data_IF_638521609568
#
_entry.id   IF_638521609568
#
_cell.length_a   1.000
_cell.length_b   1.000
_cell.length_c   1.000
_cell.angle_alpha   90.00
_cell.angle_beta   90.00
_cell.angle_gamma   90.00
#
_symmetry.space_group_name_H-M   'P 1'
#
loop_
_entity.id
_entity.type
_entity.pdbx_description
1 polymer ?
#
# COMPACT_ATOMS: atom_id res chain seq x y z
N UNK A 1 23.79 -23.73 32.12
CA UNK A 1 23.61 -24.27 33.40
C UNK A 1 22.63 -24.47 33.19
N UNK A 2 22.09 -26.14 34.05
CA UNK A 2 20.58 -26.40 33.88
C UNK A 2 19.45 -26.19 34.58
N UNK A 3 18.88 -25.23 34.23
CA UNK A 3 17.53 -25.06 35.26
C UNK A 3 16.47 -25.99 34.39
N UNK A 4 16.90 -27.66 35.26
CA UNK A 4 15.81 -28.63 35.14
C UNK A 4 15.10 -28.31 35.79
N UNK A 5 13.72 -27.24 35.88
CA UNK A 5 12.83 -26.92 36.44
C UNK A 5 12.56 -28.50 37.46
N UNK A 6 12.57 -28.50 38.89
CA UNK A 6 12.55 -29.88 39.58
C UNK A 6 10.77 -30.28 39.26
N UNK A 7 10.64 -31.52 39.90
CA UNK A 7 9.47 -32.14 39.25
C UNK A 7 8.50 -31.43 40.10
N UNK A 8 8.91 -31.11 41.39
CA UNK A 8 8.32 -30.11 42.97
C UNK A 8 7.78 -29.21 41.94
N UNK A 9 8.82 -28.17 41.49
CA UNK A 9 8.23 -27.03 41.17
C UNK A 9 7.06 -26.85 40.04
N UNK A 10 6.92 -27.67 39.35
CA UNK A 10 5.59 -28.43 37.99
C UNK A 10 4.84 -28.56 39.17
N UNK A 11 4.76 -29.43 40.22
CA UNK A 11 4.26 -30.05 41.37
C UNK A 11 3.05 -28.79 42.12
N UNK A 12 3.65 -28.03 42.57
CA UNK A 12 3.07 -26.70 42.84
C UNK A 12 2.32 -26.02 42.26
N UNK A 13 2.34 -26.02 40.73
CA UNK A 13 1.84 -24.88 40.10
C UNK A 13 0.00 -25.43 39.17
N UNK A 14 0.36 -26.90 39.27
CA UNK A 14 -0.96 -27.52 38.80
C UNK A 14 -1.80 -28.50 39.65
N UNK A 15 -1.58 -28.30 40.89
CA UNK A 15 -2.57 -28.94 41.84
C UNK A 15 -2.92 -30.45 41.63
N UNK A 16 -1.69 -31.03 40.92
CA UNK A 16 -2.10 -32.75 40.59
C UNK A 16 -2.13 -33.61 42.48
N UNK A 17 -3.15 -34.28 41.74
CA UNK A 17 -3.39 -35.23 43.12
C UNK A 17 -1.82 -36.26 43.07
N UNK A 18 -1.85 -37.06 44.01
CA UNK A 18 -0.74 -38.03 44.06
C UNK A 18 -1.26 -39.06 43.55
N UNK A 19 -2.27 -39.65 42.76
CA UNK A 19 -2.01 -40.70 41.80
C UNK A 19 -1.62 -40.47 40.89
N UNK A 20 -1.98 -39.28 40.53
CA UNK A 20 -1.76 -38.65 38.95
C UNK A 20 0.32 -38.40 38.85
N UNK A 21 0.78 -38.27 39.53
CA UNK A 21 2.36 -38.65 39.62
C UNK A 21 2.47 -40.16 39.96
N UNK A 22 1.76 -40.75 40.06
CA UNK A 22 2.64 -42.50 40.38
C UNK A 22 2.53 -42.57 38.57
N UNK A 23 1.05 -42.47 38.14
CA UNK A 23 1.20 -42.60 37.01
C UNK A 23 1.91 -41.62 35.64
N UNK A 24 2.47 -40.65 36.05
CA UNK A 24 3.22 -39.70 35.39
C UNK A 24 4.71 -40.32 35.40
N UNK A 25 5.06 -40.68 37.08
CA UNK A 25 6.30 -41.40 36.77
C UNK A 25 6.64 -42.96 36.36
N UNK A 26 5.43 -43.68 35.64
CA UNK A 26 5.92 -44.73 35.15
C UNK A 26 5.22 -44.53 33.68
N UNK A 27 4.61 -43.35 33.27
CA UNK A 27 4.42 -43.33 31.80
C UNK A 27 5.58 -42.81 31.29
N UNK A 28 6.18 -43.55 29.68
CA UNK A 28 6.89 -43.51 29.08
C UNK A 28 6.86 -43.36 27.37
N UNK A 29 7.69 -42.77 26.75
CA UNK A 29 7.35 -42.91 25.67
C UNK A 29 8.08 -44.28 25.01
N UNK A 30 7.40 -44.97 23.54
CA UNK A 30 7.99 -46.22 23.87
C UNK A 30 7.64 -46.14 22.15
N UNK A 31 9.05 -47.01 21.77
CA UNK A 31 8.81 -47.41 20.41
C UNK A 31 8.73 -48.70 20.20
N UNK A 32 8.09 -49.31 19.69
CA UNK A 32 7.96 -50.75 19.48
C UNK A 32 8.67 -51.46 18.25
N UNK A 33 8.73 -52.80 18.32
CA UNK A 33 9.93 -53.74 17.51
C UNK A 33 9.20 -55.09 17.24
N UNK A 34 9.50 -55.53 16.28
CA UNK A 34 9.43 -56.74 16.17
C UNK A 34 10.70 -57.96 16.35
N UNK A 35 10.67 -58.52 17.27
CA UNK A 35 11.71 -59.62 17.33
C UNK A 35 11.49 -60.63 16.44
N UNK A 36 12.96 -61.76 16.20
CA UNK A 36 13.08 -62.25 15.54
C UNK A 36 11.81 -63.70 15.53
N UNK A 37 11.36 -63.98 16.23
CA UNK A 37 10.24 -64.78 16.98
C UNK A 37 9.04 -64.19 16.53
N UNK A 38 8.53 -62.73 16.17
CA UNK A 38 7.60 -62.57 15.59
C UNK A 38 6.76 -61.47 16.54
N UNK A 39 7.57 -61.67 18.21
CA UNK A 39 6.75 -60.75 18.97
C UNK A 39 7.13 -59.82 19.02
N UNK A 40 6.19 -58.73 19.32
CA UNK A 40 6.37 -57.32 19.43
C UNK A 40 6.80 -56.73 20.98
N UNK A 41 8.26 -56.47 20.81
CA UNK A 41 8.63 -55.72 21.74
C UNK A 41 9.34 -54.72 21.69
N UNK A 42 9.63 -53.84 22.86
CA UNK A 42 10.68 -52.39 22.79
C UNK A 42 11.71 -52.66 24.43
N UNK A 43 12.33 -51.92 24.37
CA UNK A 43 13.58 -51.69 25.34
C UNK A 43 13.85 -50.41 25.76
N UNK A 44 14.58 -50.39 27.16
CA UNK A 44 14.23 -49.47 27.80
C UNK A 44 15.77 -48.80 27.64
N UNK A 45 15.99 -47.64 27.90
CA UNK A 45 16.94 -46.89 28.08
C UNK A 45 18.15 -47.84 29.37
N UNK A 46 17.36 -47.61 30.02
CA UNK A 46 17.87 -48.77 31.10
C UNK A 46 17.97 -50.19 31.21
N UNK A 47 17.78 -50.56 29.44
CA UNK A 47 18.01 -52.26 29.30
C UNK A 47 17.03 -53.41 29.84
N UNK A 48 15.40 -52.92 30.71
CA UNK A 48 14.92 -53.39 30.45
C UNK A 48 13.64 -53.55 29.40
N UNK A 49 13.61 -54.94 29.25
CA UNK A 49 12.56 -55.84 27.89
C UNK A 49 11.00 -55.05 27.97
N UNK A 50 10.47 -54.34 27.29
CA UNK A 50 9.44 -53.90 27.37
C UNK A 50 7.98 -54.91 26.09
N UNK A 51 7.16 -55.31 27.00
CA UNK A 51 6.34 -56.27 26.03
C UNK A 51 4.52 -55.36 25.83
N UNK A 52 3.98 -55.20 25.08
CA UNK A 52 2.69 -55.02 25.24
C UNK A 52 1.81 -55.65 26.47
N UNK A 53 1.16 -55.04 26.79
CA UNK A 53 -0.07 -55.41 27.49
C UNK A 53 -0.81 -56.31 27.16
N UNK A 54 -1.15 -57.78 27.67
CA UNK A 54 -2.60 -58.19 27.14
C UNK A 54 -3.44 -57.46 26.27
N UNK A 55 -4.03 -56.82 27.19
CA UNK A 55 -5.27 -56.19 26.30
C UNK A 55 -4.65 -54.99 25.35
N UNK A 56 -3.11 -54.69 24.81
CA UNK A 56 -2.97 -53.71 24.09
C UNK A 56 -2.00 -54.68 23.22
N UNK A 57 -1.86 -56.28 23.20
CA UNK A 57 -1.41 -56.75 22.20
C UNK A 57 -1.36 -56.39 21.30
N UNK A 58 -3.02 -56.44 20.80
CA UNK A 58 -3.32 -56.42 19.25
C UNK A 58 -3.96 -55.10 18.92
N UNK A 59 -3.50 -54.33 19.31
CA UNK A 59 -3.80 -52.84 19.16
C UNK A 59 -2.26 -52.07 18.90
N UNK A 60 -1.02 -52.03 19.80
CA UNK A 60 0.10 -51.83 19.07
C UNK A 60 1.11 -52.66 18.21
N UNK A 61 0.70 -51.98 17.37
CA UNK A 61 2.00 -53.12 15.76
C UNK A 61 3.20 -52.18 15.45
N UNK A 62 3.99 -53.39 15.75
CA UNK A 62 5.66 -52.90 15.29
C UNK A 62 5.91 -51.75 14.38
N UNK A 63 6.85 -50.81 14.68
CA UNK A 63 7.36 -49.41 14.45
C UNK A 63 6.73 -48.55 14.81
N UNK A 64 5.74 -48.48 15.20
CA UNK A 64 4.40 -47.18 15.91
C UNK A 64 5.01 -47.26 17.54
N UNK A 65 5.09 -45.63 17.53
CA UNK A 65 5.59 -44.73 18.38
C UNK A 65 4.43 -44.96 19.73
N UNK A 66 4.27 -44.89 21.27
CA UNK A 66 3.15 -45.24 21.57
C UNK A 66 3.52 -44.38 23.39
N UNK A 67 2.54 -43.60 23.29
CA UNK A 67 2.95 -43.03 24.98
C UNK A 67 1.65 -44.34 26.12
N UNK A 68 3.12 -44.73 26.77
CA UNK A 68 2.27 -46.36 27.59
C UNK A 68 2.99 -46.04 28.79
N UNK A 69 1.81 -46.25 29.94
CA UNK A 69 1.86 -46.18 31.10
C UNK A 69 2.52 -48.16 30.87
N UNK A 70 3.58 -48.39 32.11
CA UNK A 70 4.75 -49.07 32.74
C UNK A 70 4.23 -49.83 33.54
N UNK A 71 3.78 -51.22 33.76
CA UNK A 71 3.54 -52.17 34.62
C UNK A 71 4.88 -53.10 34.46
N UNK A 72 5.48 -52.91 35.99
CA UNK A 72 6.54 -53.88 35.90
C UNK A 72 5.99 -55.22 36.45
N UNK A 73 6.90 -56.64 35.85
CA UNK A 73 6.34 -57.82 36.67
C UNK A 73 7.71 -58.46 36.15
N UNK A 74 8.39 -58.78 37.74
CA UNK A 74 10.09 -59.19 38.04
C UNK A 74 11.03 -58.28 37.09
N UNK A 75 11.48 -58.98 36.06
CA UNK A 75 12.52 -58.51 35.16
C UNK A 75 11.64 -57.74 33.81
N UNK A 76 10.38 -58.05 33.83
CA UNK A 76 10.10 -57.47 32.35
C UNK A 76 9.03 -56.48 32.80
N UNK A 77 8.84 -55.42 31.72
CA UNK A 77 7.80 -54.41 31.72
C UNK A 77 6.74 -54.80 30.99
N UNK A 78 5.52 -54.44 30.69
CA UNK A 78 4.20 -54.67 30.26
C UNK A 78 3.84 -53.14 29.92
N UNK A 79 3.83 -52.69 28.97
CA UNK A 79 3.47 -51.33 28.57
C UNK A 79 1.80 -51.56 28.24
N UNK A 80 0.89 -50.31 28.76
CA UNK A 80 -0.43 -50.28 28.54
C UNK A 80 -0.92 -48.85 27.93
N UNK A 81 -0.85 -49.31 26.58
CA UNK A 81 -0.83 -48.05 24.91
C UNK A 81 -1.56 -46.98 26.26
N UNK A 82 -1.74 -45.64 26.20
CA UNK A 82 -2.55 -44.12 26.48
C UNK A 82 -2.53 -43.52 25.24
N UNK A 83 -2.07 -43.68 24.37
CA UNK A 83 -1.85 -42.64 22.97
C UNK A 83 -0.70 -43.00 22.29
N UNK A 84 -1.40 -43.52 20.99
CA UNK A 84 -0.67 -43.44 19.63
C UNK A 84 0.41 -41.76 19.29
N UNK A 85 1.42 -41.64 19.55
CA UNK A 85 2.36 -40.82 18.86
C UNK A 85 2.43 -40.78 17.11
N UNK A 86 1.47 -40.19 16.34
CA UNK A 86 1.35 -40.01 15.24
C UNK A 86 1.22 -38.45 14.69
N UNK A 87 1.52 -38.61 12.90
CA UNK A 87 1.09 -37.41 12.71
C UNK A 87 -0.64 -36.70 13.26
N UNK A 88 -1.13 -37.87 13.40
CA UNK A 88 -2.73 -37.25 14.04
C UNK A 88 -2.31 -36.51 15.23
N UNK A 89 -1.92 -37.39 16.13
CA UNK A 89 -1.45 -36.70 17.56
C UNK A 89 -1.03 -35.56 17.18
N UNK A 90 -0.10 -34.92 16.38
CA UNK A 90 0.50 -33.58 16.03
C UNK A 90 -0.58 -32.56 16.12
N UNK A 91 -1.08 -32.91 15.39
CA UNK A 91 -2.18 -31.99 14.48
C UNK A 91 -3.31 -32.06 15.68
N UNK A 92 -3.68 -32.76 16.54
CA UNK A 92 -4.70 -32.65 17.61
C UNK A 92 -4.21 -31.56 19.02
N UNK A 93 -2.90 -31.66 18.55
CA UNK A 93 -2.29 -30.63 19.72
C UNK A 93 -2.93 -29.05 19.71
N UNK A 94 -3.20 -28.43 20.50
CA UNK A 94 -3.17 -26.85 20.77
C UNK A 94 -2.03 -26.47 20.36
N UNK A 95 -2.15 -25.13 19.55
CA UNK A 95 -0.87 -24.10 19.45
C UNK A 95 -0.19 -24.43 20.57
N UNK A 96 -0.43 -24.06 22.09
CA UNK A 96 0.44 -23.59 22.89
C UNK A 96 1.10 -24.72 23.38
N UNK A 97 0.56 -26.54 22.80
CA UNK A 97 1.14 -27.24 23.45
C UNK A 97 2.32 -27.81 22.55
N UNK A 98 2.02 -27.37 21.23
CA UNK A 98 2.67 -27.93 19.76
C UNK A 98 3.76 -26.53 20.19
N UNK A 99 3.82 -25.48 20.48
CA UNK A 99 5.23 -24.63 20.91
C UNK A 99 6.00 -25.12 21.69
N UNK A 100 5.42 -25.76 22.92
CA UNK A 100 6.18 -26.70 23.84
C UNK A 100 7.20 -27.39 23.46
N UNK A 101 6.39 -28.29 22.66
CA UNK A 101 6.92 -29.37 21.94
C UNK A 101 8.31 -29.11 20.72
N UNK A 102 8.12 -28.33 20.32
CA UNK A 102 8.81 -27.32 19.39
C UNK A 102 9.87 -26.88 20.07
N UNK A 103 9.83 -26.29 20.88
CA UNK A 103 10.71 -25.66 22.15
C UNK A 103 11.87 -26.97 22.49
N UNK A 104 11.05 -27.75 23.21
CA UNK A 104 11.66 -28.97 23.81
C UNK A 104 12.80 -29.56 22.51
N UNK A 105 11.65 -29.66 21.67
CA UNK A 105 12.80 -30.48 20.14
C UNK A 105 13.68 -29.64 19.67
N UNK A 106 13.99 -28.20 19.78
CA UNK A 106 14.30 -27.72 19.77
C UNK A 106 15.54 -27.46 20.58
N UNK A 107 15.41 -27.56 21.57
CA UNK A 107 16.72 -27.35 22.54
C UNK A 107 17.29 -28.74 22.25
N UNK A 108 16.58 -29.95 22.11
CA UNK A 108 17.07 -31.52 22.07
C UNK A 108 18.36 -31.47 21.25
N UNK A 109 17.48 -31.10 19.95
CA UNK A 109 18.27 -31.20 18.42
C UNK A 109 18.49 -29.95 17.75
N UNK A 110 19.15 -28.80 18.59
CA UNK A 110 19.47 -27.74 18.11
C UNK A 110 20.72 -27.88 16.97
N UNK A 111 21.97 -28.51 17.43
CA UNK A 111 22.83 -28.80 16.33
C UNK A 111 22.51 -29.32 14.86
N UNK A 112 21.20 -29.97 15.05
CA UNK A 112 21.07 -30.47 13.87
C UNK A 112 20.32 -29.76 12.98
N UNK A 113 19.24 -29.24 13.81
CA UNK A 113 18.16 -28.43 13.29
C UNK A 113 18.57 -27.14 12.80
N UNK A 114 19.69 -26.70 13.41
CA UNK A 114 19.55 -25.02 12.92
C UNK A 114 20.23 -24.88 11.81
N UNK A 115 21.68 -25.83 11.24
CA UNK A 115 22.34 -25.62 9.98
C UNK A 115 21.27 -26.33 8.87
N UNK A 116 20.19 -26.94 9.11
CA UNK A 116 19.07 -27.03 7.91
C UNK A 116 18.17 -26.59 7.64
N UNK A 117 18.09 -25.39 8.35
CA UNK A 117 16.69 -24.67 8.80
C UNK A 117 17.48 -23.43 8.22
N UNK A 118 18.96 -23.30 8.41
CA UNK A 118 19.86 -21.93 7.67
C UNK A 118 19.65 -22.10 6.31
N UNK A 119 20.28 -23.32 6.19
CA UNK A 119 20.55 -23.79 4.56
C UNK A 119 18.61 -23.37 3.69
N UNK A 120 18.07 -23.72 3.59
CA UNK A 120 16.71 -23.86 3.85
C UNK A 120 16.00 -22.13 3.58
N UNK A 121 16.61 -21.50 5.00
CA UNK A 121 15.85 -20.19 4.84
C UNK A 121 17.20 -19.36 3.87
N UNK A 122 18.55 -19.46 3.96
CA UNK A 122 19.55 -18.75 2.48
C UNK A 122 18.35 -19.13 1.24
N UNK A 123 18.43 -20.30 0.72
CA UNK A 123 17.70 -20.69 -0.20
C UNK A 123 16.22 -20.56 -0.55
N UNK A 124 15.74 -20.10 0.37
CA UNK A 124 14.26 -19.34 0.22
C UNK A 124 14.49 -18.57 0.13
N UNK A 125 15.42 -17.55 0.85
CA UNK A 125 15.77 -15.66 0.66
C UNK A 125 16.74 -15.61 -0.87
N UNK A 126 17.07 -16.46 -0.84
CA UNK A 126 18.18 -16.23 -2.62
C UNK A 126 17.01 -16.39 -4.16
N UNK A 127 16.26 -17.08 -3.87
CA UNK A 127 15.17 -17.31 -5.01
C UNK A 127 14.37 -16.66 -4.43
N UNK A 128 13.71 -15.56 -3.85
CA UNK A 128 12.93 -14.29 -3.67
C UNK A 128 13.81 -13.16 -4.16
N UNK A 129 14.95 -13.13 -4.09
CA UNK A 129 15.92 -11.98 -4.73
C UNK A 129 16.28 -12.57 -6.01
N UNK A 130 16.60 -13.60 -6.30
CA UNK A 130 16.53 -14.07 -7.82
C UNK A 130 15.18 -13.46 -8.94
N UNK A 131 13.85 -13.81 -8.00
CA UNK A 131 12.91 -13.46 -8.98
C UNK A 131 12.30 -12.43 -8.63
N UNK A 132 12.66 -11.54 -7.97
CA UNK A 132 12.68 -10.20 -7.79
C UNK A 132 13.61 -9.09 -8.18
N UNK A 133 14.52 -10.01 -8.91
CA UNK A 133 15.74 -9.21 -9.48
C UNK A 133 15.43 -9.59 -10.88
N UNK A 134 15.00 -10.74 -11.59
CA UNK A 134 14.31 -10.86 -12.62
C UNK A 134 13.41 -9.92 -13.22
N UNK A 135 12.41 -9.79 -12.34
CA UNK A 135 11.33 -9.05 -12.12
C UNK A 135 11.61 -7.70 -12.60
N UNK A 136 12.63 -6.99 -11.57
CA UNK A 136 12.71 -5.63 -11.62
C UNK A 136 13.44 -5.15 -13.18
N UNK A 137 14.52 -6.19 -13.37
CA UNK A 137 15.16 -6.34 -15.43
C UNK A 137 14.34 -5.98 -16.30
N UNK A 138 13.29 -7.16 -15.96
CA UNK A 138 12.03 -7.31 -16.87
C UNK A 138 11.55 -6.15 -17.21
N UNK A 139 11.36 -5.38 -16.23
CA UNK A 139 10.46 -3.46 -15.98
C UNK A 139 11.41 -2.94 -16.36
N UNK A 140 12.71 -3.10 -15.98
CA UNK A 140 13.59 -2.03 -16.75
C UNK A 140 13.96 -1.95 -18.32
N UNK A 141 13.85 -3.30 -18.68
CA UNK A 141 14.17 -3.56 -19.88
C UNK A 141 12.82 -2.99 -21.10
N UNK A 142 11.73 -3.64 -20.59
CA UNK A 142 10.80 -2.74 -21.09
C UNK A 142 10.55 -1.40 -21.15
N UNK A 143 10.70 -1.25 -20.08
CA UNK A 143 10.77 0.97 -19.79
C UNK A 143 11.87 1.13 -20.70
N UNK A 144 12.76 1.06 -20.92
CA UNK A 144 13.95 1.16 -21.93
C UNK A 144 13.70 0.68 -23.45
N UNK A 145 12.58 -0.55 -23.65
CA UNK A 145 12.38 -0.55 -25.04
C UNK A 145 11.17 0.72 -25.50
N UNK A 146 10.92 0.93 -24.33
CA UNK A 146 9.21 1.91 -24.68
C UNK A 146 9.89 3.29 -24.97
N UNK A 147 10.70 3.88 -24.41
CA UNK A 147 11.92 4.85 -23.81
C UNK A 147 12.70 4.89 -25.77
N UNK A 148 13.16 4.40 -26.06
CA UNK A 148 13.35 4.04 -27.51
C UNK A 148 12.59 4.33 -28.61
N UNK A 149 11.61 3.77 -28.47
CA UNK A 149 10.30 4.10 -29.58
C UNK A 149 9.95 5.24 -29.15
N UNK A 150 9.94 6.42 -28.13
CA UNK A 150 9.34 7.48 -27.44
C UNK A 150 10.66 8.48 -28.26
N UNK A 151 11.64 8.32 -28.40
CA UNK A 151 12.76 8.75 -29.16
C UNK A 151 12.95 8.85 -30.61
N UNK A 152 12.79 7.82 -30.94
CA UNK A 152 12.54 7.38 -32.71
C UNK A 152 11.38 8.46 -33.03
N UNK A 153 10.01 8.41 -32.37
CA UNK A 153 8.98 9.49 -32.78
C UNK A 153 9.24 10.82 -32.83
N UNK A 154 9.73 11.31 -31.36
CA UNK A 154 10.10 12.17 -31.09
C UNK A 154 11.22 13.21 -31.64
N UNK A 155 12.26 12.25 -32.68
CA UNK A 155 13.25 12.52 -33.79
C UNK A 155 12.37 12.41 -35.18
N UNK A 156 11.47 11.56 -35.83
CA UNK A 156 11.06 11.59 -36.56
C UNK A 156 9.95 12.88 -36.78
N UNK A 157 9.54 13.19 -35.55
CA UNK A 157 8.81 14.48 -35.59
C UNK A 157 9.19 15.69 -35.61
N UNK A 158 10.50 15.60 -35.05
CA UNK A 158 11.30 17.37 -35.25
C UNK A 158 11.40 17.21 -36.39
N UNK A 159 12.26 15.88 -37.60
CA UNK A 159 12.47 15.88 -39.01
C UNK A 159 11.24 16.65 -39.61
N UNK A 160 9.94 15.95 -39.42
CA UNK A 160 8.83 16.83 -39.57
C UNK A 160 8.58 18.15 -39.61
N UNK A 161 8.55 18.63 -38.82
CA UNK A 161 8.93 20.01 -38.23
C UNK A 161 9.53 21.21 -39.08
N UNK A 162 10.80 20.16 -38.88
CA UNK A 162 11.70 20.97 -39.44
C UNK A 162 11.91 21.29 -40.89
N UNK A 163 11.10 20.10 -41.77
CA UNK A 163 10.63 20.47 -43.25
C UNK A 163 9.39 21.26 -43.07
N UNK A 164 8.38 21.39 -42.61
CA UNK A 164 7.40 21.81 -43.07
C UNK A 164 7.62 23.39 -42.10
N UNK A 165 8.45 23.54 -41.27
CA UNK A 165 8.91 25.17 -41.46
C UNK A 165 9.99 25.52 -42.10
N UNK A 166 10.69 24.63 -42.88
CA UNK A 166 11.55 25.58 -43.91
C UNK A 166 10.87 25.60 -45.33
N UNK A 167 9.79 24.78 -45.14
CA UNK A 167 8.62 25.17 -46.44
C UNK A 167 7.76 26.58 -46.31
N UNK A 168 7.22 26.81 -44.89
CA UNK A 168 6.77 28.05 -44.88
C UNK A 168 7.45 28.83 -44.86
N UNK A 169 9.19 28.97 -44.60
CA UNK A 169 9.61 30.20 -44.59
C UNK A 169 9.69 30.52 -45.75
N UNK A 170 9.94 29.33 -46.83
CA UNK A 170 9.89 29.75 -48.36
C UNK A 170 8.80 30.00 -48.97
N UNK A 171 7.62 29.63 -48.14
CA UNK A 171 6.13 30.46 -48.91
C UNK A 171 5.99 32.20 -48.38
N UNK A 172 6.72 32.10 -46.94
CA UNK A 172 6.65 33.91 -46.12
C UNK A 172 7.77 34.11 -47.21
N UNK A 173 8.72 33.85 -47.70
CA UNK A 173 9.82 34.63 -48.41
C UNK A 173 9.23 35.09 -49.86
N UNK A 174 8.65 34.18 -50.46
CA UNK A 174 7.91 34.10 -51.90
C UNK A 174 7.17 35.08 -52.03
N UNK A 175 6.37 35.10 -50.80
CA UNK A 175 5.23 36.31 -50.38
C UNK A 175 5.72 37.79 -50.59
N UNK A 176 6.60 37.78 -49.67
CA UNK A 176 7.00 39.34 -49.23
C UNK A 176 7.97 39.24 -50.75
N UNK A 177 8.50 38.39 -51.51
CA UNK A 177 8.90 38.97 -52.37
C UNK A 177 7.76 40.08 -53.71
N UNK A 178 6.81 39.12 -53.68
CA UNK A 178 5.64 38.94 -54.55
C UNK A 178 4.64 40.51 -53.78
N UNK A 179 4.89 40.64 -52.62
CA UNK A 179 4.25 42.18 -51.77
C UNK A 179 5.41 43.02 -51.80
N UNK A 180 6.48 42.63 -52.26
CA UNK A 180 7.58 44.02 -52.58
C UNK A 180 7.28 44.80 -54.44
N UNK A 181 7.01 43.38 -54.91
CA UNK A 181 6.34 44.08 -56.64
C UNK A 181 5.32 44.05 -56.83
N UNK A 182 4.31 44.71 -56.24
CA UNK A 182 3.17 44.80 -56.08
C UNK A 182 3.09 45.92 -54.81
N UNK A 183 2.38 47.05 -55.24
CA UNK A 183 2.15 48.06 -54.60
C UNK A 183 2.83 49.33 -53.79
N UNK A 184 3.02 50.74 -53.87
CA UNK A 184 2.68 51.70 -53.16
C UNK A 184 1.04 52.13 -52.95
N UNK A 185 0.96 52.71 -51.25
CA UNK A 185 0.07 52.52 -50.60
C UNK A 185 -0.97 51.66 -50.27
N UNK A 186 -1.68 52.18 -48.93
CA UNK A 186 -1.38 51.66 -47.89
C UNK A 186 -3.11 50.41 -46.93
N UNK A 187 -2.37 50.08 -46.41
CA UNK A 187 -2.98 49.02 -45.20
C UNK A 187 -4.50 49.55 -44.82
N UNK A 188 -5.39 48.25 -45.15
CA UNK A 188 -6.28 48.07 -44.54
C UNK A 188 -6.55 48.00 -42.99
N UNK A 189 -7.79 48.64 -42.11
CA UNK A 189 -7.64 48.19 -40.89
C UNK A 189 -7.62 47.07 -40.13
N UNK A 190 -6.76 46.63 -38.95
CA UNK A 190 -7.10 45.93 -38.29
C UNK A 190 -8.77 45.86 -37.41
N UNK A 191 -9.40 44.80 -37.24
CA UNK A 191 -10.68 44.93 -36.61
C UNK A 191 -9.75 44.16 -35.41
N UNK A 192 -9.42 45.33 -34.29
CA UNK A 192 -9.40 46.06 -32.97
C UNK A 192 -11.05 45.33 -32.39
N UNK A 193 -11.24 43.76 -32.43
CA UNK A 193 -12.26 43.54 -31.33
C UNK A 193 -12.30 44.43 -29.86
N UNK A 194 -13.22 44.49 -29.06
CA UNK A 194 -12.99 46.06 -28.24
C UNK A 194 -13.19 44.96 -27.19
N UNK A 195 -11.91 44.29 -26.96
CA UNK A 195 -11.58 43.69 -25.20
C UNK A 195 -10.80 44.86 -23.98
N UNK A 196 -11.78 45.46 -23.64
CA UNK A 196 -11.39 46.18 -22.35
C UNK A 196 -10.54 45.54 -21.39
N UNK A 197 -9.32 45.85 -20.92
CA UNK A 197 -8.79 45.00 -19.40
C UNK A 197 -9.47 45.49 -18.35
N UNK A 198 -10.99 45.16 -18.20
CA UNK A 198 -11.19 45.03 -17.15
C UNK A 198 -11.09 44.31 -16.41
N UNK A 199 -10.86 43.79 -15.26
CA UNK A 199 -10.56 42.91 -14.45
C UNK A 199 -11.62 41.83 -14.21
N UNK A 200 -11.55 40.73 -14.70
CA UNK A 200 -12.90 39.74 -15.05
C UNK A 200 -13.42 39.61 -13.73
N UNK A 201 -14.52 39.77 -13.16
CA UNK A 201 -15.34 39.37 -11.82
C UNK A 201 -15.93 38.02 -12.29
N UNK A 202 -14.91 36.75 -11.03
CA UNK A 202 -15.57 35.75 -11.44
C UNK A 202 -16.11 35.36 -9.75
N UNK A 203 -17.12 34.99 -9.84
CA UNK A 203 -17.79 34.97 -8.38
C UNK A 203 -17.92 33.34 -8.26
N UNK A 204 -17.56 32.53 -7.15
CA UNK A 204 -18.39 31.39 -6.61
C UNK A 204 -19.70 31.34 -6.12
N UNK A 205 -20.48 30.74 -6.54
CA UNK A 205 -21.83 30.69 -5.63
C UNK A 205 -22.02 29.92 -5.65
N UNK A 206 -21.71 28.32 -6.08
CA UNK A 206 -21.80 27.13 -5.14
C UNK A 206 -20.54 26.55 -5.15
N UNK A 207 -20.89 25.26 -4.11
CA UNK A 207 -19.68 24.19 -4.19
C UNK A 207 -18.30 24.31 -5.67
N UNK A 208 -19.34 23.87 -6.47
CA UNK A 208 -18.89 23.46 -8.46
C UNK A 208 -18.99 24.44 -9.00
N UNK A 209 -19.69 25.69 -8.86
CA UNK A 209 -20.21 26.64 -9.73
C UNK A 209 -19.67 28.38 -10.01
N UNK A 210 -19.18 28.36 -10.97
CA UNK A 210 -18.77 29.90 -11.15
C UNK A 210 -19.04 30.53 -11.69
N UNK A 211 -19.88 31.81 -11.43
CA UNK A 211 -20.40 33.03 -12.14
C UNK A 211 -19.71 34.35 -12.56
N UNK A 212 -19.85 34.59 -13.77
CA UNK A 212 -19.58 35.55 -14.31
C UNK A 212 -19.76 36.18 -15.44
N UNK A 213 -20.52 37.61 -15.39
CA UNK A 213 -20.95 38.08 -16.78
C UNK A 213 -19.98 38.18 -17.98
N UNK A 214 -18.84 37.81 -18.29
CA UNK A 214 -17.79 37.69 -19.02
C UNK A 214 -17.61 36.32 -19.65
N UNK A 215 -18.91 35.37 -19.46
CA UNK A 215 -18.78 34.08 -19.59
C UNK A 215 -20.07 34.16 -21.02
N UNK A 216 -19.39 34.38 -21.85
CA UNK A 216 -20.34 34.89 -23.22
C UNK A 216 -20.70 32.79 -23.80
N UNK A 217 -19.68 31.89 -23.79
CA UNK A 217 -19.56 31.23 -24.70
C UNK A 217 -20.10 29.95 -24.31
N UNK A 218 -20.72 28.92 -25.11
CA UNK A 218 -21.41 28.12 -24.66
C UNK A 218 -20.51 26.71 -23.91
N UNK A 219 -19.27 26.36 -24.43
CA UNK A 219 -18.38 25.92 -24.14
C UNK A 219 -16.84 26.62 -23.62
N UNK A 220 -16.33 25.88 -22.32
CA UNK A 220 -14.94 26.02 -22.11
C UNK A 220 -14.56 25.59 -21.85
N UNK A 221 -12.49 25.77 -22.21
CA UNK A 221 -11.65 24.54 -21.81
C UNK A 221 -11.26 25.02 -20.44
N UNK A 222 -11.01 24.36 -19.30
CA UNK A 222 -10.46 24.86 -18.00
C UNK A 222 -9.83 23.74 -17.66
N UNK A 223 -8.53 24.25 -17.38
CA UNK A 223 -7.56 23.58 -16.84
C UNK A 223 -6.68 24.15 -15.41
N UNK A 224 -6.55 23.07 -14.78
CA UNK A 224 -5.68 23.49 -13.09
C UNK A 224 -4.41 23.25 -13.44
N UNK A 225 -4.27 23.50 -13.08
CA UNK A 225 -2.34 23.33 -12.94
C UNK A 225 -2.10 22.37 -11.77
N UNK A 226 -0.60 21.56 -12.33
CA UNK A 226 -0.54 20.72 -11.58
C UNK A 226 -0.46 20.68 -10.07
N UNK A 227 0.02 21.93 -9.60
CA UNK A 227 0.09 22.66 -8.14
C UNK A 227 -1.09 22.98 -7.61
N UNK A 228 -2.00 22.85 -8.39
CA UNK A 228 -3.44 23.29 -8.06
C UNK A 228 -3.48 25.22 -7.55
N UNK A 229 -2.33 25.74 -7.94
CA UNK A 229 -2.69 27.40 -7.64
C UNK A 229 -3.22 28.24 -8.81
N UNK A 230 -3.29 28.00 -10.12
CA UNK A 230 -3.89 28.94 -10.73
C UNK A 230 -4.86 27.84 -11.82
N UNK A 231 -5.57 28.34 -12.12
CA UNK A 231 -7.50 28.08 -13.09
C UNK A 231 -6.98 28.91 -14.30
N UNK A 232 -7.33 28.16 -15.60
CA UNK A 232 -6.84 29.07 -16.61
C UNK A 232 -8.64 28.37 -17.25
N UNK A 233 -9.11 29.56 -17.47
CA UNK A 233 -10.75 29.57 -18.36
C UNK A 233 -10.71 30.08 -19.66
N UNK A 234 -10.98 29.16 -20.56
CA UNK A 234 -10.89 30.06 -22.52
C UNK A 234 -11.84 29.46 -23.14
N UNK A 235 -12.55 30.23 -23.71
CA UNK A 235 -13.44 29.66 -24.42
C UNK A 235 -13.37 28.95 -25.41
N UNK A 236 -14.21 27.98 -25.85
CA UNK A 236 -13.59 27.05 -26.57
C UNK A 236 -14.83 26.15 -27.57
N UNK A 237 -14.86 25.53 -28.48
CA UNK A 237 -15.93 25.06 -28.70
C UNK A 237 -16.10 23.79 -28.92
N UNK A 238 -15.36 23.12 -28.18
CA UNK A 238 -15.54 21.75 -27.50
C UNK A 238 -14.55 21.58 -26.04
N UNK A 239 -14.88 22.42 -25.44
CA UNK A 239 -14.26 23.27 -23.91
C UNK A 239 -15.08 21.54 -23.41
N UNK A 240 -14.20 21.51 -22.34
CA UNK A 240 -14.50 20.20 -20.80
C UNK A 240 -15.56 20.82 -20.72
N UNK A 241 -16.24 22.30 -19.72
CA UNK A 241 -16.84 22.71 -18.95
C UNK A 241 -18.10 23.11 -20.10
N UNK A 242 -19.29 23.06 -19.61
CA UNK A 242 -20.13 23.42 -20.33
C UNK A 242 -20.62 25.12 -19.21
N UNK A 243 -20.96 26.14 -20.15
CA UNK A 243 -21.60 27.10 -19.64
C UNK A 243 -23.02 27.02 -20.05
N UNK A 244 -23.63 27.54 -18.98
CA UNK A 244 -25.18 28.06 -19.15
C UNK A 244 -25.53 29.48 -18.29
N UNK A 245 -26.28 30.30 -18.45
CA UNK A 245 -26.52 31.04 -17.86
C UNK A 245 -25.74 32.10 -17.10
N UNK A 246 -24.59 32.59 -18.15
CA UNK A 246 -23.03 32.75 -17.39
C UNK A 246 -22.63 31.90 -16.26
N UNK A 247 -22.78 30.72 -16.20
CA UNK A 247 -22.13 29.58 -15.35
C UNK A 247 -21.56 28.52 -15.85
N UNK A 248 -20.19 28.28 -15.28
CA UNK A 248 -19.71 27.18 -15.05
C UNK A 248 -19.85 26.51 -14.13
N UNK A 249 -20.38 25.09 -14.92
CA UNK A 249 -20.13 23.85 -13.54
C UNK A 249 -18.31 23.26 -13.83
N UNK A 250 -17.78 23.25 -13.04
CA UNK A 250 -16.45 22.57 -12.55
C UNK A 250 -16.96 21.73 -11.38
N UNK A 251 -17.01 20.26 -11.60
CA UNK A 251 -17.10 19.19 -10.97
C UNK A 251 -15.47 18.95 -10.61
N UNK A 252 -15.66 19.16 -9.34
CA UNK A 252 -14.49 18.68 -8.66
C UNK A 252 -14.16 19.76 -7.97
N UNK A 253 -13.91 21.00 -7.99
CA UNK A 253 -13.43 22.04 -7.65
C UNK A 253 -13.54 22.57 -5.98
N UNK A 254 -14.48 22.14 -5.47
CA UNK A 254 -14.66 22.09 -4.31
C UNK A 254 -13.53 20.80 -3.26
N UNK A 255 -12.71 19.97 -4.17
CA UNK A 255 -11.83 19.14 -3.70
C UNK A 255 -10.09 20.13 -3.81
N UNK A 256 -10.41 21.14 -4.72
CA UNK A 256 -9.00 21.84 -4.78
C UNK A 256 -8.89 23.35 -3.90
N UNK A 257 -10.11 23.71 -4.18
CA UNK A 257 -10.40 25.25 -3.15
C UNK A 257 -11.82 25.05 -2.15
N UNK A 258 -12.20 24.20 -1.05
CA UNK A 258 -12.90 24.30 0.41
C UNK A 258 -13.90 25.52 -0.14
N UNK A 259 -14.89 25.22 -0.29
CA UNK A 259 -16.41 25.93 -0.07
C UNK A 259 -16.38 26.89 0.97
N UNK A 260 -15.88 28.18 0.89
CA UNK A 260 -16.05 28.84 2.26
C UNK A 260 -17.35 29.51 2.26
N UNK A 261 -18.29 29.48 1.30
CA UNK A 261 -19.78 30.40 0.88
C UNK A 261 -19.54 31.08 -0.25
N UNK A 262 -20.05 32.07 -1.10
CA UNK A 262 -20.17 32.84 -2.07
C UNK A 262 -19.04 33.87 -1.63
N UNK A 263 -18.20 33.93 -3.11
CA UNK A 263 -17.33 34.91 -2.94
C UNK A 263 -16.21 35.23 -4.06
N UNK A 264 -15.68 35.96 -4.39
CA UNK A 264 -15.05 36.71 -5.45
C UNK A 264 -13.64 35.91 -5.76
N UNK A 265 -13.07 35.32 -7.05
CA UNK A 265 -12.16 34.79 -7.18
C UNK A 265 -11.00 35.59 -7.48
N UNK A 266 -10.16 35.90 -7.57
CA UNK A 266 -8.59 36.49 -7.79
C UNK A 266 -8.65 36.28 -9.49
N UNK A 267 -8.68 36.79 -9.99
CA UNK A 267 -8.71 36.71 -11.68
C UNK A 267 -8.22 37.88 -12.15
N UNK A 268 -7.37 37.23 -13.66
CA UNK A 268 -6.97 38.42 -14.09
C UNK A 268 -7.06 37.75 -15.85
N UNK A 269 -7.33 38.81 -17.23
CA UNK A 269 -7.14 38.03 -18.56
C UNK A 269 -5.95 38.11 -18.81
N UNK A 270 -5.68 37.48 -19.75
CA UNK A 270 -4.10 36.62 -20.18
C UNK A 270 -4.33 36.65 -21.62
N UNK A 271 -4.11 37.28 -22.62
CA UNK A 271 -3.58 37.68 -24.33
C UNK A 271 -2.62 36.60 -24.36
N UNK A 272 -1.88 36.22 -23.73
CA UNK A 272 -0.94 34.65 -24.58
C UNK A 272 -1.91 33.12 -23.97
N UNK A 273 -2.74 33.06 -23.24
CA UNK A 273 -3.77 32.07 -23.02
C UNK A 273 -5.05 32.16 -23.15
N UNK A 274 -5.62 33.15 -24.24
CA UNK A 274 -6.78 33.63 -24.94
C UNK A 274 -8.00 33.53 -24.06
N UNK A 275 -7.49 33.54 -22.94
CA UNK A 275 -8.49 33.73 -21.36
C UNK A 275 -8.84 34.03 -20.09
N UNK A 276 -9.11 33.98 -19.18
CA UNK A 276 -8.97 34.50 -17.77
C UNK A 276 -8.33 33.19 -17.06
N UNK A 277 -7.72 34.02 -16.03
CA UNK A 277 -6.29 33.13 -14.80
C UNK A 277 -6.85 33.48 -13.75
N UNK A 278 -7.90 32.63 -13.07
CA UNK A 278 -7.71 32.84 -11.59
C UNK A 278 -6.98 31.69 -10.51
N UNK A 279 -6.56 32.61 -9.41
CA UNK A 279 -6.13 32.22 -8.50
C UNK A 279 -6.54 31.60 -8.04
N UNK A 280 -6.66 30.05 -7.39
CA UNK A 280 -6.76 29.45 -6.27
C UNK A 280 -6.48 29.40 -5.00
N UNK A 281 -5.18 29.55 -4.76
CA UNK A 281 -4.61 29.65 -3.62
C UNK A 281 -3.89 31.38 -3.38
N UNK A 282 -4.29 32.01 -2.54
CA UNK A 282 -3.73 33.28 -1.65
C UNK A 282 -2.46 33.19 -1.27
N UNK A 283 -1.41 33.66 -2.49
CA UNK A 283 -0.11 33.70 -2.41
C UNK A 283 0.08 35.36 -1.61
N UNK A 284 0.09 35.48 -0.81
CA UNK A 284 0.15 36.93 0.00
C UNK A 284 1.47 37.60 -0.45
N UNK A 285 1.63 37.60 -1.79
CA UNK A 285 2.84 38.02 -2.69
C UNK A 285 1.71 39.74 -3.33
N UNK A 286 0.57 39.94 -2.81
CA UNK A 286 0.19 40.85 -3.67
C UNK A 286 -0.82 42.33 -2.81
N UNK A 287 -0.47 41.98 -1.41
CA UNK A 287 -0.81 42.64 -0.33
C UNK A 287 -0.07 44.33 -0.13
N UNK A 288 0.55 44.47 -0.91
CA UNK A 288 1.51 45.73 -0.86
C UNK A 288 0.34 46.95 -1.97
N UNK A 289 -0.81 47.26 -1.87
CA UNK A 289 -1.26 47.86 -2.60
C UNK A 289 -3.09 48.30 -2.08
N UNK A 290 -3.20 47.68 -0.75
CA UNK A 290 -4.31 48.45 -0.32
C UNK A 290 -4.57 47.92 1.49
N UNK A 291 -3.31 48.76 2.17
CA UNK A 291 -3.34 48.77 3.37
C UNK A 291 -4.22 50.76 3.00
N UNK A 292 -5.19 51.06 3.07
CA UNK A 292 -5.81 51.93 4.07
C UNK A 292 -7.25 52.22 3.96
N UNK A 293 -7.36 53.20 4.91
CA UNK A 293 -8.74 53.21 5.67
C UNK A 293 -9.44 51.75 6.46
N UNK A 294 -9.91 51.17 7.58
CA UNK A 294 -9.89 52.38 8.74
C UNK A 294 -10.69 52.00 9.25
N UNK A 295 -10.05 51.58 11.06
CA UNK A 295 -10.56 50.57 11.85
C UNK A 295 -12.12 51.87 12.49
N UNK A 296 -13.45 50.52 12.81
CA UNK A 296 -13.97 50.95 14.40
C UNK A 296 -14.60 49.74 15.18
N UNK A 297 -14.39 49.38 15.66
CA UNK A 297 -15.46 48.50 17.17
C UNK A 297 -16.77 47.91 16.73
N UNK A 298 -16.77 46.93 16.90
CA UNK A 298 -17.03 46.40 18.28
C UNK A 298 -16.88 44.85 18.78
N UNK A 299 -16.44 44.33 19.84
CA UNK A 299 -16.41 43.69 20.32
C UNK A 299 -17.89 42.96 21.09
N UNK A 300 -17.84 41.75 21.27
CA UNK A 300 -19.22 40.91 21.60
C UNK A 300 -18.54 39.08 21.00
N UNK A 301 -18.46 38.81 22.72
CA UNK A 301 -18.49 37.81 23.14
C UNK A 301 -18.13 37.59 24.66
N UNK A 302 -18.77 37.62 25.72
CA UNK A 302 -19.82 36.52 26.25
C UNK A 302 -19.16 35.06 26.83
N UNK A 303 -19.25 34.61 27.68
CA UNK A 303 -19.41 33.25 28.25
C UNK A 303 -17.82 32.68 28.87
N UNK A 304 -17.26 32.06 30.07
CA UNK A 304 -18.18 31.20 31.08
C UNK A 304 -18.02 30.72 31.58
N UNK A 305 -18.58 29.77 32.88
CA UNK A 305 -18.40 28.81 33.78
C UNK A 305 -16.48 28.83 34.62
N UNK A 306 -17.30 28.99 35.72
CA UNK A 306 -16.25 28.74 36.80
C UNK A 306 -17.07 27.19 37.66
N UNK A 307 -15.91 26.32 37.54
CA UNK A 307 -16.34 24.88 38.62
C UNK A 307 -16.96 24.97 39.44
N UNK A 308 -17.89 24.06 39.83
CA UNK A 308 -18.09 23.35 41.68
C UNK A 308 -17.41 22.28 41.81
N UNK A 309 -16.89 21.77 42.32
CA UNK A 309 -16.70 20.24 43.34
C UNK A 309 -16.11 20.65 44.60
N UNK A 310 -17.16 20.80 45.61
CA UNK A 310 -16.82 20.20 47.04
C UNK A 310 -18.34 19.53 47.12
#
# INVERSE_FOLDING_TARGET
>A
MRERLSLEEFKEREGLAEEDRERLETTKVITFWQNEDGNTMSRLPSGGVVFPHRQWADIIVPGETWLSELEQRGTTFFAKGIKKIDSAFFLDLRSDQMDEVAKALWEQNRELLEPMLEEKYQHVMEKAIEERAAESKRIADETQTKLAEREAELTQLKQMHKLTVTALEREIRDREEREKSDTDTPAPPMFSDGFSPRAPKIRRIEPDVLESKDFTSVHYFVHVSPDRSVMTIRPHEQGNVACSNNRLELSGLSLILPYGGPGNIPAEYSAKYGGYVAHLRYTPSDKMMSEEVGEDKEESASASTSDGEE
#
